data_IF_124898323111
#
_entry.id   IF_124898323111
#
_cell.length_a   1.000
_cell.length_b   1.000
_cell.length_c   1.000
_cell.angle_alpha   90.00
_cell.angle_beta   90.00
_cell.angle_gamma   90.00
#
_symmetry.space_group_name_H-M   'P 1'
#
loop_
_entity.id
_entity.type
_entity.pdbx_description
1 polymer ?
#
# COMPACT_ATOMS: atom_id res chain seq x y z
N UNK A 1 14.75 -12.21 -44.55
CA UNK A 1 15.74 -13.21 -43.98
C UNK A 1 16.61 -12.92 -43.86
N UNK A 2 17.46 -12.54 -42.83
CA UNK A 2 18.65 -12.33 -41.81
C UNK A 2 20.17 -13.05 -42.20
N UNK A 3 19.77 -14.24 -42.49
CA UNK A 3 20.98 -15.70 -42.12
C UNK A 3 21.35 -15.56 -43.77
N UNK A 4 20.63 -14.85 -44.44
CA UNK A 4 21.08 -15.13 -46.00
C UNK A 4 22.62 -14.22 -46.31
N UNK A 5 22.49 -12.85 -45.53
CA UNK A 5 23.79 -11.78 -45.68
C UNK A 5 24.97 -12.44 -45.09
N UNK A 6 24.64 -13.42 -44.13
CA UNK A 6 26.09 -13.66 -43.26
C UNK A 6 27.45 -14.51 -43.97
N UNK A 7 27.00 -14.71 -45.08
CA UNK A 7 27.39 -15.76 -45.94
C UNK A 7 28.41 -15.16 -46.75
N UNK A 8 28.38 -14.03 -47.25
CA UNK A 8 29.28 -13.23 -48.21
C UNK A 8 30.79 -12.91 -47.67
N UNK A 9 31.38 -12.29 -46.40
CA UNK A 9 32.56 -11.84 -46.10
C UNK A 9 33.25 -13.18 -45.19
N UNK A 10 34.62 -13.29 -45.79
CA UNK A 10 35.47 -14.70 -45.24
C UNK A 10 35.83 -14.03 -43.53
N UNK A 11 35.60 -12.52 -43.47
CA UNK A 11 35.64 -12.29 -41.68
C UNK A 11 34.63 -12.19 -40.22
N UNK A 12 33.40 -12.66 -41.40
CA UNK A 12 32.03 -12.83 -40.03
C UNK A 12 32.74 -13.45 -38.62
N UNK A 13 32.95 -14.85 -39.12
CA UNK A 13 33.34 -15.17 -37.48
C UNK A 13 34.91 -14.80 -37.09
N UNK A 14 35.36 -14.48 -37.63
CA UNK A 14 36.78 -13.01 -37.07
C UNK A 14 36.36 -12.45 -35.81
N UNK A 15 35.27 -11.27 -36.49
CA UNK A 15 35.12 -10.11 -36.11
C UNK A 15 33.90 -10.75 -34.72
N UNK A 16 33.08 -11.72 -34.59
CA UNK A 16 32.41 -12.43 -33.67
C UNK A 16 33.72 -12.60 -31.85
N UNK A 17 34.86 -13.03 -32.87
CA UNK A 17 35.60 -13.71 -31.90
C UNK A 17 36.36 -12.81 -30.77
N UNK A 18 36.51 -11.36 -31.90
CA UNK A 18 37.36 -10.69 -31.58
C UNK A 18 36.53 -9.15 -30.50
N UNK A 19 35.36 -9.57 -31.24
CA UNK A 19 34.06 -8.76 -29.99
C UNK A 19 33.97 -9.36 -28.79
N UNK A 20 33.76 -10.86 -28.52
CA UNK A 20 33.97 -11.60 -26.93
C UNK A 20 35.35 -11.44 -26.34
N UNK A 21 36.38 -11.19 -27.14
CA UNK A 21 37.86 -11.01 -26.46
C UNK A 21 37.73 -9.61 -25.96
N UNK A 22 37.41 -8.91 -26.76
CA UNK A 22 36.92 -7.08 -25.93
C UNK A 22 36.11 -7.32 -24.59
N UNK A 23 34.80 -8.44 -24.71
CA UNK A 23 34.33 -8.45 -23.83
C UNK A 23 34.57 -9.24 -22.47
N UNK A 24 35.38 -9.84 -22.92
CA UNK A 24 36.44 -10.53 -21.85
C UNK A 24 37.53 -9.50 -20.64
N UNK A 25 37.15 -10.19 -19.44
CA UNK A 25 37.82 -8.97 -18.55
C UNK A 25 39.50 -8.94 -18.83
N UNK A 26 40.06 -9.55 -19.71
CA UNK A 26 41.46 -9.94 -20.05
C UNK A 26 41.93 -8.86 -20.61
N UNK A 27 42.38 -7.87 -20.13
CA UNK A 27 43.08 -6.45 -21.26
C UNK A 27 44.29 -6.58 -22.12
N UNK A 28 44.64 -8.04 -21.74
CA UNK A 28 46.50 -8.20 -22.18
C UNK A 28 46.34 -8.57 -23.66
N UNK A 29 44.89 -8.55 -24.30
CA UNK A 29 44.87 -9.18 -25.45
C UNK A 29 44.01 -8.46 -26.69
N UNK A 30 43.72 -7.24 -26.07
CA UNK A 30 42.94 -5.75 -26.44
C UNK A 30 44.19 -5.35 -27.55
N UNK A 31 45.54 -5.01 -27.49
CA UNK A 31 46.40 -4.10 -28.13
C UNK A 31 46.49 -5.26 -29.33
N UNK A 32 47.29 -6.36 -29.33
CA UNK A 32 47.44 -7.16 -30.55
C UNK A 32 46.00 -7.57 -31.27
N UNK A 33 44.80 -7.59 -30.46
CA UNK A 33 43.61 -7.54 -31.26
C UNK A 33 43.67 -6.62 -31.94
N UNK A 34 43.00 -5.33 -31.57
CA UNK A 34 43.23 -4.22 -32.24
C UNK A 34 44.10 -4.00 -33.06
N UNK A 35 45.16 -4.36 -33.68
CA UNK A 35 45.86 -4.29 -34.71
C UNK A 35 45.92 -5.02 -35.62
N UNK A 36 45.49 -6.19 -35.01
CA UNK A 36 45.34 -7.41 -36.11
C UNK A 36 43.65 -6.87 -37.69
N UNK A 37 42.79 -5.95 -36.93
CA UNK A 37 41.66 -5.59 -37.06
C UNK A 37 42.05 -5.15 -38.35
N UNK A 38 43.16 -3.51 -37.82
CA UNK A 38 43.47 -2.40 -38.76
C UNK A 38 44.06 -2.88 -39.62
N UNK A 39 45.34 -4.01 -39.45
CA UNK A 39 45.84 -4.14 -40.81
C UNK A 39 44.95 -5.07 -41.76
N UNK A 40 44.12 -5.79 -41.30
CA UNK A 40 43.01 -6.10 -42.05
C UNK A 40 42.12 -5.37 -42.60
N UNK A 41 42.25 -5.07 -44.01
CA UNK A 41 41.37 -4.35 -44.85
C UNK A 41 40.13 -3.92 -44.45
N UNK A 42 39.49 -4.64 -43.66
CA UNK A 42 37.98 -4.57 -43.20
C UNK A 42 37.57 -3.69 -41.89
N UNK A 43 38.48 -3.42 -41.26
CA UNK A 43 38.24 -2.69 -39.81
C UNK A 43 36.62 -1.59 -39.94
N UNK A 44 36.32 -1.17 -41.46
CA UNK A 44 34.94 -0.46 -41.41
C UNK A 44 33.92 -1.26 -41.25
N UNK A 45 33.78 -2.62 -41.18
CA UNK A 45 33.16 -3.45 -41.48
C UNK A 45 32.93 -4.04 -39.80
N UNK A 46 34.07 -4.27 -39.25
CA UNK A 46 33.92 -4.62 -37.50
C UNK A 46 33.46 -3.66 -36.70
N UNK A 47 33.93 -2.13 -37.20
CA UNK A 47 33.61 -0.70 -36.42
C UNK A 47 31.74 -0.82 -36.21
N UNK A 48 31.46 -1.01 -37.83
CA UNK A 48 29.78 -1.44 -37.58
C UNK A 48 29.12 -2.01 -37.00
N UNK A 49 30.07 -3.37 -36.67
CA UNK A 49 29.58 -4.83 -35.99
C UNK A 49 29.62 -4.09 -34.50
N UNK A 50 30.79 -3.59 -33.91
CA UNK A 50 31.24 -2.57 -32.61
C UNK A 50 29.92 -1.99 -32.48
N UNK A 51 30.05 -0.95 -33.35
CA UNK A 51 28.29 -0.02 -32.87
C UNK A 51 27.02 -0.70 -32.70
N UNK A 52 26.99 -2.06 -33.25
CA UNK A 52 25.53 -2.61 -32.78
C UNK A 52 25.70 -3.37 -31.67
N UNK A 53 27.41 -3.97 -31.28
CA UNK A 53 27.12 -4.67 -30.21
C UNK A 53 27.27 -3.69 -28.74
N UNK A 54 27.61 -2.54 -28.93
CA UNK A 54 27.58 -1.14 -28.11
C UNK A 54 25.94 -1.24 -28.21
N UNK A 55 24.85 -0.80 -29.04
CA UNK A 55 23.04 -0.23 -28.89
C UNK A 55 22.89 -1.81 -28.59
N UNK A 56 23.47 -2.86 -28.90
CA UNK A 56 22.73 -3.78 -28.11
C UNK A 56 22.67 -3.93 -26.49
N UNK A 57 24.15 -4.29 -25.97
CA UNK A 57 24.17 -3.76 -25.01
C UNK A 57 23.75 -2.60 -24.10
N UNK A 58 23.68 -1.35 -24.34
CA UNK A 58 22.57 -0.45 -24.24
C UNK A 58 21.36 -0.77 -23.57
N UNK A 59 20.86 -1.52 -25.41
CA UNK A 59 19.21 -1.74 -24.79
C UNK A 59 19.02 -3.02 -23.70
N UNK A 60 19.94 -3.61 -23.50
CA UNK A 60 19.77 -4.72 -22.76
C UNK A 60 19.90 -3.93 -20.98
N UNK A 61 20.96 -2.94 -20.60
CA UNK A 61 21.01 -2.05 -20.13
C UNK A 61 19.80 -1.32 -19.48
N UNK A 62 19.54 -0.72 -20.42
CA UNK A 62 17.98 -0.28 -20.51
C UNK A 62 16.72 -0.87 -19.94
N UNK A 63 16.85 -2.10 -20.17
CA UNK A 63 15.53 -3.17 -20.11
C UNK A 63 16.14 -3.58 -18.77
N UNK A 64 16.90 -4.12 -18.33
CA UNK A 64 17.47 -4.46 -16.42
C UNK A 64 17.27 -3.14 -15.77
N UNK A 65 17.77 -1.95 -15.78
CA UNK A 65 16.88 -1.01 -14.83
C UNK A 65 15.73 -0.82 -15.30
N UNK A 66 15.00 -0.91 -15.96
CA UNK A 66 13.25 -0.55 -16.41
C UNK A 66 12.84 -1.34 -15.53
N UNK A 67 13.33 -2.89 -15.31
CA UNK A 67 12.62 -4.07 -14.89
C UNK A 67 12.91 -4.01 -12.97
N UNK A 68 14.30 -3.38 -13.01
CA UNK A 68 14.42 -3.12 -11.60
C UNK A 68 13.94 -1.61 -10.55
N UNK A 69 13.67 -1.04 -11.36
CA UNK A 69 12.99 0.42 -11.00
C UNK A 69 11.64 0.08 -10.78
N UNK A 70 11.00 -0.45 -11.91
CA UNK A 70 9.63 -0.86 -11.66
C UNK A 70 9.03 -1.44 -10.46
N UNK A 71 9.60 -2.47 -9.73
CA UNK A 71 9.53 -3.28 -8.85
C UNK A 71 9.53 -2.34 -7.61
N UNK A 72 10.17 -1.08 -7.61
CA UNK A 72 10.59 -0.32 -6.61
C UNK A 72 9.05 0.82 -6.65
N UNK A 73 8.95 1.30 -7.77
CA UNK A 73 7.67 2.45 -7.86
C UNK A 73 6.94 1.60 -7.87
N UNK A 74 6.42 0.52 -7.74
CA UNK A 74 5.18 -0.63 -7.80
C UNK A 74 4.95 -0.68 -6.07
N UNK A 75 6.38 -1.19 -5.65
CA UNK A 75 6.05 -0.99 -4.11
C UNK A 75 6.04 0.04 -2.84
N UNK A 76 6.44 1.45 -3.41
CA UNK A 76 6.14 2.55 -2.95
C UNK A 76 4.52 3.42 -3.13
N UNK A 77 4.09 2.78 -4.48
CA UNK A 77 3.02 2.88 -4.62
C UNK A 77 2.08 2.20 -4.08
N UNK A 78 2.41 0.68 -3.50
CA UNK A 78 1.27 0.22 -2.75
C UNK A 78 1.21 0.57 -1.23
N UNK A 79 2.88 1.09 -0.67
CA UNK A 79 2.94 1.53 0.41
C UNK A 79 2.03 3.00 0.88
N UNK A 80 2.18 3.89 -0.39
CA UNK A 80 1.21 5.03 -0.47
C UNK A 80 -0.27 4.66 -0.25
N UNK A 81 -0.94 3.38 -0.90
CA UNK A 81 -2.39 2.79 -0.57
C UNK A 81 -2.72 2.56 0.80
N UNK A 82 -1.61 1.37 0.78
CA UNK A 82 -1.69 1.17 2.38
C UNK A 82 -1.82 2.44 3.94
N UNK A 83 -0.89 3.42 3.21
CA UNK A 83 -1.31 4.83 4.29
C UNK A 83 -2.26 5.29 3.92
N UNK A 84 -3.04 5.68 2.82
CA UNK A 84 -4.60 6.50 2.72
C UNK A 84 -5.63 5.46 3.91
N UNK A 85 -5.38 4.02 3.34
CA UNK A 85 -6.15 3.03 3.70
C UNK A 85 -6.18 2.85 5.63
N UNK A 86 -5.08 3.29 6.15
CA UNK A 86 -4.88 3.69 7.70
C UNK A 86 -5.42 4.88 7.90
N UNK A 87 -4.96 5.99 7.25
CA UNK A 87 -5.97 7.38 7.89
C UNK A 87 -6.99 7.34 8.02
N UNK A 88 -7.93 6.09 6.59
CA UNK A 88 -9.31 6.41 6.16
C UNK A 88 -10.01 5.89 7.54
N UNK A 89 -9.60 4.00 8.11
CA UNK A 89 -9.46 3.69 9.05
C UNK A 89 -9.25 4.40 10.42
N UNK A 90 -8.31 5.15 10.27
CA UNK A 90 -8.64 5.72 11.94
C UNK A 90 -9.41 7.18 12.31
N UNK A 91 -9.43 7.45 10.89
CA UNK A 91 -10.53 8.74 10.72
C UNK A 91 -12.20 7.88 11.73
N UNK A 92 -12.58 6.74 11.20
CA UNK A 92 -13.55 6.39 11.09
C UNK A 92 -13.31 5.89 12.51
N UNK A 93 -12.57 5.30 13.04
CA UNK A 93 -12.53 4.64 14.41
C UNK A 93 -12.94 6.20 15.51
N UNK A 94 -11.86 7.13 14.89
CA UNK A 94 -12.17 8.17 15.82
C UNK A 94 -13.72 8.63 15.83
N UNK A 95 -13.89 8.66 14.68
CA UNK A 95 -15.46 9.51 14.58
C UNK A 95 -16.87 8.46 15.21
N UNK A 96 -16.30 7.09 15.19
CA UNK A 96 -16.84 6.01 15.47
C UNK A 96 -17.19 6.40 17.51
N UNK A 97 -16.12 6.20 17.82
CA UNK A 97 -16.00 6.44 19.44
C UNK A 97 -16.20 8.10 19.78
N UNK A 98 -16.35 8.40 18.67
CA UNK A 98 -16.87 9.84 19.27
C UNK A 98 -18.16 9.77 19.65
N UNK A 99 -19.13 9.42 18.88
CA UNK A 99 -20.38 8.90 18.85
C UNK A 99 -20.70 8.28 19.55
N UNK A 100 -20.46 6.93 19.56
CA UNK A 100 -20.67 6.44 20.96
C UNK A 100 -20.62 7.07 22.19
N UNK A 101 -19.41 8.18 22.57
CA UNK A 101 -19.20 8.63 24.06
C UNK A 101 -20.58 9.48 23.81
N UNK A 102 -20.99 10.09 22.90
CA UNK A 102 -22.32 11.68 22.83
C UNK A 102 -23.61 10.90 22.81
N UNK A 103 -23.70 9.07 22.44
CA UNK A 103 -24.89 8.39 22.15
C UNK A 103 -25.12 8.00 23.85
N UNK A 104 -23.53 7.36 24.38
CA UNK A 104 -23.42 7.02 25.50
C UNK A 104 -24.01 7.91 27.01
N UNK A 105 -23.57 9.21 26.46
CA UNK A 105 -23.74 10.94 27.55
C UNK A 105 -25.40 10.83 27.96
N UNK A 106 -25.98 10.81 26.47
CA UNK A 106 -27.29 11.02 26.57
C UNK A 106 -28.65 9.95 27.52
N UNK A 107 -27.72 8.83 26.88
CA UNK A 107 -28.23 7.85 27.53
C UNK A 107 -27.84 7.65 29.20
N UNK A 108 -27.14 8.14 29.76
CA UNK A 108 -26.79 8.17 31.41
C UNK A 108 -27.81 9.42 31.71
N UNK A 109 -27.77 10.65 31.22
CA UNK A 109 -29.07 11.66 31.57
C UNK A 109 -30.41 10.91 31.02
N UNK A 110 -30.80 10.16 30.42
CA UNK A 110 -31.91 9.59 30.35
C UNK A 110 -32.01 8.40 31.55
N UNK A 111 -31.69 7.78 32.23
CA UNK A 111 -31.21 6.90 33.02
C UNK A 111 -31.47 7.80 34.42
N UNK A 112 -30.86 8.65 34.68
CA UNK A 112 -31.17 9.40 36.23
C UNK A 112 -32.09 10.09 35.98
N UNK A 113 -32.59 10.83 35.24
CA UNK A 113 -34.43 10.81 35.27
C UNK A 113 -34.75 9.82 35.01
N UNK A 114 -35.06 8.89 34.62
CA UNK A 114 -35.91 7.71 35.06
C UNK A 114 -35.69 7.08 36.39
N UNK A 115 -34.80 7.10 37.12
CA UNK A 115 -34.18 6.97 38.15
C UNK A 115 -35.20 7.87 39.88
N UNK A 116 -35.06 8.93 38.59
CA UNK A 116 -35.92 9.85 39.85
C UNK A 116 -37.45 9.81 39.40
N UNK A 117 -37.44 9.53 38.01
CA UNK A 117 -39.40 9.50 37.93
C UNK A 117 -39.55 8.17 39.25
N UNK A 118 -38.85 7.10 38.95
CA UNK A 118 -39.04 5.66 39.93
C UNK A 118 -38.90 6.10 41.70
N UNK A 119 -38.31 7.08 41.87
CA UNK A 119 -38.03 7.27 43.39
C UNK A 119 -39.77 8.06 43.60
N UNK A 120 -39.62 9.11 42.76
CA UNK A 120 -40.76 9.83 42.91
C UNK A 120 -42.69 8.87 42.90
N UNK A 121 -42.25 7.98 42.02
CA UNK A 121 -43.68 6.46 42.19
C UNK A 121 -42.99 5.87 43.24
N UNK A 122 -42.31 5.77 44.33
CA UNK A 122 -42.41 4.98 45.15
C UNK A 122 -42.50 5.59 45.95
N UNK A 123 -42.14 7.12 46.39
CA UNK A 123 -42.68 8.28 47.10
C UNK A 123 -43.93 8.23 47.41
N UNK A 124 -44.95 8.27 46.23
CA UNK A 124 -46.41 8.66 45.55
C UNK A 124 -46.82 6.97 46.27
N UNK A 125 -46.35 5.68 46.09
CA UNK A 125 -47.20 4.77 46.06
C UNK A 125 -47.00 4.54 47.87
N UNK A 126 -46.12 4.74 48.45
CA UNK A 126 -46.16 5.09 50.03
C UNK A 126 -46.95 5.65 50.51
N UNK A 127 -47.46 7.32 50.13
CA UNK A 127 -48.26 8.83 50.66
C UNK A 127 -49.64 7.35 50.66
N UNK A 128 -49.97 7.01 49.02
CA UNK A 128 -51.57 6.18 48.93
C UNK A 128 -51.31 5.14 49.89
N UNK A 129 -50.48 4.24 50.19
CA UNK A 129 -50.73 3.46 51.46
C UNK A 129 -51.09 3.93 52.60
N UNK A 130 -50.27 4.64 53.22
CA UNK A 130 -50.37 5.59 53.95
C UNK A 130 -51.90 6.25 54.68
N UNK A 131 -52.48 6.92 53.57
CA UNK A 131 -53.93 7.28 53.46
C UNK A 131 -54.82 6.42 53.65
N UNK A 132 -54.52 5.22 52.93
CA UNK A 132 -55.65 4.27 52.96
C UNK A 132 -55.25 3.70 54.24
N UNK A 133 -54.71 3.59 54.65
CA UNK A 133 -54.22 3.34 56.14
C UNK A 133 -55.12 4.16 57.15
N UNK A 134 -55.05 4.99 57.10
CA UNK A 134 -56.01 6.14 58.02
C UNK A 134 -57.55 6.44 57.54
N UNK A 135 -57.82 5.73 56.62
CA UNK A 135 -59.74 6.04 56.05
C UNK A 135 -60.39 4.94 57.22
N UNK A 136 -59.87 3.87 57.42
CA UNK A 136 -61.02 3.43 58.10
C UNK A 136 -61.49 3.94 59.98
N UNK A 137 -60.13 4.84 60.42
CA UNK A 137 -60.34 5.76 61.30
C UNK A 137 -61.17 6.73 61.62
N UNK A 138 -61.21 7.32 59.99
CA UNK A 138 -62.13 8.63 59.43
C UNK A 138 -63.50 8.17 59.02
N UNK A 139 -63.69 7.11 58.67
CA UNK A 139 -65.03 6.38 58.72
C UNK A 139 -66.13 6.35 60.22
N UNK A 140 -65.30 5.56 60.85
CA UNK A 140 -65.90 5.46 62.49
C UNK A 140 -65.96 6.06 62.97
N UNK A 141 -64.91 7.63 63.07
CA UNK A 141 -65.40 8.60 63.95
C UNK A 141 -66.88 9.47 63.32
N UNK A 142 -67.03 9.17 62.06
CA UNK A 142 -68.37 10.10 61.69
C UNK A 142 -69.37 9.22 61.91
N UNK A 143 -69.91 8.06 62.88
CA UNK A 143 -71.01 6.91 62.98
C UNK A 143 -71.05 6.85 64.20
N UNK A 144 -70.37 7.50 65.31
CA UNK A 144 -70.45 7.81 66.51
C UNK A 144 -70.95 9.17 67.00
N UNK A 145 -71.98 10.16 66.46
CA UNK A 145 -72.50 10.81 66.68
C UNK A 145 -74.28 10.91 66.57
#
# INVERSE_FOLDING_TARGET
>A
DAETESLLCPGVPEHERILREIESTDTNCIGPTLRSVYDGQEHGVFMGKLDGRIRNHDRDIEKMCNHHFQGFVDSITELLKVRGEAQKLKSQVTETNQRLQDDGKGLLTCMDELRLCRLQQRNIATSIDKFTHCLPGIHTQQGSG
#
